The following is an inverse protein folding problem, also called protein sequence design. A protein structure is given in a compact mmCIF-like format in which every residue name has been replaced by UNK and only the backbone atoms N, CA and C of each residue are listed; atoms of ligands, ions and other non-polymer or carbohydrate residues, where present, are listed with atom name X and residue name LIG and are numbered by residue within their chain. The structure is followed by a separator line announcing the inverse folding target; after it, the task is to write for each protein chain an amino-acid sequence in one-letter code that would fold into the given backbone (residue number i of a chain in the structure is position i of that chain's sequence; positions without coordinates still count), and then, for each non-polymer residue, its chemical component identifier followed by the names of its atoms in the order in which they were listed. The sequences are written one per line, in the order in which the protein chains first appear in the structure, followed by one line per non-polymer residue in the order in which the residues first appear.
data_IF_891673370016
#
_entry.id   IF_891673370016
#
_cell.length_a   1.000
_cell.length_b   1.000
_cell.length_c   1.000
_cell.angle_alpha   90.00
_cell.angle_beta   90.00
_cell.angle_gamma   90.00
#
_symmetry.space_group_name_H-M   'P 1'
#
loop_
_entity.id
_entity.type
_entity.pdbx_description
1 polymer ?
#
# COMPACT_ATOMS: atom_id res chain seq x y z
N UNK A 1 22.31 -41.22 -49.24
CA UNK A 1 21.37 -41.42 -50.29
C UNK A 1 19.88 -40.68 -50.40
N UNK A 2 19.58 -39.85 -51.34
CA UNK A 2 18.53 -39.12 -51.09
C UNK A 2 17.18 -39.66 -51.15
N UNK A 3 15.90 -39.10 -51.14
CA UNK A 3 14.68 -39.06 -51.52
C UNK A 3 13.59 -39.45 -51.14
N UNK A 4 12.90 -38.43 -51.10
CA UNK A 4 11.12 -37.72 -51.32
C UNK A 4 10.46 -39.16 -50.42
N UNK A 5 9.41 -37.86 -49.24
CA UNK A 5 8.07 -37.07 -49.97
C UNK A 5 7.20 -38.08 -49.90
N UNK A 6 6.35 -37.81 -49.03
CA UNK A 6 4.46 -38.26 -49.20
C UNK A 6 4.13 -39.34 -49.42
N UNK A 7 2.96 -40.15 -49.32
CA UNK A 7 1.66 -38.94 -49.29
C UNK A 7 1.09 -40.40 -48.10
N UNK A 8 -0.40 -39.98 -47.54
CA UNK A 8 -1.68 -40.73 -47.76
C UNK A 8 -2.49 -39.65 -46.64
N UNK A 9 -3.41 -39.12 -47.76
CA UNK A 9 -4.88 -38.28 -46.99
C UNK A 9 -5.75 -39.53 -46.67
N UNK A 10 -6.30 -39.20 -45.66
CA UNK A 10 -7.16 -40.23 -45.01
C UNK A 10 -8.40 -39.21 -45.15
N UNK A 11 -9.60 -39.44 -45.68
CA UNK A 11 -10.77 -38.55 -45.95
C UNK A 11 -11.53 -38.64 -44.18
N UNK A 12 -12.60 -37.69 -44.36
CA UNK A 12 -13.90 -37.39 -44.22
C UNK A 12 -14.91 -38.40 -43.45
N UNK A 13 -15.13 -38.45 -41.93
CA UNK A 13 -16.38 -38.81 -41.60
C UNK A 13 -16.98 -37.96 -40.49
N UNK A 14 -18.26 -37.60 -40.34
CA UNK A 14 -18.88 -36.52 -39.54
C UNK A 14 -18.83 -37.59 -38.37
N UNK A 15 -19.54 -36.78 -37.01
CA UNK A 15 -20.35 -36.73 -35.95
C UNK A 15 -19.98 -36.06 -34.39
N UNK A 16 -21.25 -35.49 -34.32
CA UNK A 16 -20.81 -34.55 -32.92
C UNK A 16 -20.97 -35.49 -31.48
N UNK A 17 -20.26 -35.12 -30.63
CA UNK A 17 -20.56 -34.96 -29.38
C UNK A 17 -20.51 -33.78 -28.43
N UNK A 18 -21.70 -32.99 -27.96
CA UNK A 18 -21.79 -32.22 -27.77
C UNK A 18 -21.50 -32.70 -26.02
N UNK A 19 -20.20 -31.77 -25.24
CA UNK A 19 -19.53 -32.14 -23.92
C UNK A 19 -20.44 -30.52 -23.43
N UNK A 20 -21.39 -31.01 -22.63
CA UNK A 20 -21.98 -30.36 -21.34
C UNK A 20 -20.44 -29.77 -20.86
N UNK A 21 -20.63 -28.79 -20.57
CA UNK A 21 -18.89 -28.30 -19.38
C UNK A 21 -19.47 -28.80 -18.32
N UNK A 22 -18.99 -29.65 -17.34
CA UNK A 22 -19.34 -29.94 -16.09
C UNK A 22 -18.71 -28.63 -15.32
N UNK A 23 -19.35 -28.13 -14.40
CA UNK A 23 -19.22 -27.55 -13.37
C UNK A 23 -18.54 -28.34 -12.26
N UNK A 24 -17.60 -28.67 -12.27
CA UNK A 24 -16.89 -29.50 -11.00
C UNK A 24 -16.62 -28.49 -9.98
N UNK A 25 -17.43 -28.60 -8.87
CA UNK A 25 -17.21 -28.00 -7.85
C UNK A 25 -15.72 -27.61 -7.06
N UNK A 26 -15.10 -26.95 -7.49
CA UNK A 26 -13.34 -26.39 -6.62
C UNK A 26 -13.34 -26.63 -5.46
N UNK A 27 -13.07 -27.91 -4.85
CA UNK A 27 -12.74 -28.13 -3.62
C UNK A 27 -11.54 -26.99 -3.22
N UNK A 28 -11.10 -26.53 -2.27
CA UNK A 28 -10.59 -25.40 -1.75
C UNK A 28 -9.08 -26.01 -1.56
N UNK A 29 -8.35 -25.48 -2.80
CA UNK A 29 -6.78 -25.60 -2.47
C UNK A 29 -6.74 -24.94 -1.61
N UNK A 30 -5.41 -24.95 -0.71
CA UNK A 30 -4.86 -24.01 -0.06
C UNK A 30 -4.07 -23.11 -0.59
N UNK A 31 -4.43 -21.85 0.00
CA UNK A 31 -4.06 -20.50 -0.98
C UNK A 31 -2.34 -21.02 -0.38
N UNK A 32 -1.51 -20.68 -1.05
CA UNK A 32 -0.10 -20.37 -0.54
C UNK A 32 0.03 -19.22 -0.29
N UNK A 33 1.04 -19.03 0.59
CA UNK A 33 1.13 -18.15 1.22
C UNK A 33 1.71 -16.76 0.59
N UNK A 34 1.44 -16.21 -0.60
CA UNK A 34 1.63 -14.67 -0.38
C UNK A 34 0.79 -14.32 0.85
N UNK A 35 1.07 -13.26 1.19
CA UNK A 35 1.16 -12.41 2.37
C UNK A 35 -0.31 -11.93 1.79
N UNK A 36 -1.05 -12.39 2.02
CA UNK A 36 -2.89 -11.22 1.70
C UNK A 36 -2.69 -10.25 2.39
N UNK A 37 -2.36 -8.93 2.25
CA UNK A 37 -2.55 -7.62 2.82
C UNK A 37 -4.12 -7.69 3.67
N UNK A 38 -5.21 -8.61 3.13
CA UNK A 38 -6.65 -8.13 3.63
C UNK A 38 -6.68 -9.41 4.57
N UNK A 39 -5.75 -10.55 4.59
CA UNK A 39 -5.44 -11.56 5.67
C UNK A 39 -4.86 -10.61 7.17
N UNK A 40 -4.00 -9.91 6.48
CA UNK A 40 -3.47 -8.79 7.95
C UNK A 40 -4.38 -7.74 8.28
N UNK A 41 -5.38 -6.70 7.29
CA UNK A 41 -6.14 -5.79 7.62
C UNK A 41 -7.37 -7.01 9.08
N UNK A 42 -7.78 -7.50 8.05
CA UNK A 42 -9.00 -8.57 8.35
C UNK A 42 -8.22 -9.29 10.20
N UNK A 43 -7.09 -9.42 10.28
CA UNK A 43 -6.60 -9.68 11.51
C UNK A 43 -6.79 -8.00 12.62
N UNK A 44 -6.39 -7.23 11.82
CA UNK A 44 -6.25 -6.18 12.47
C UNK A 44 -7.74 -5.93 13.65
N UNK A 45 -8.79 -5.72 12.35
CA UNK A 45 -9.93 -5.57 12.90
C UNK A 45 -10.35 -6.69 13.43
N UNK A 46 -10.84 -7.75 13.53
CA UNK A 46 -11.03 -8.99 14.37
C UNK A 46 -10.69 -8.87 15.70
N UNK A 47 -10.95 -7.97 16.26
CA UNK A 47 -10.51 -7.93 17.62
C UNK A 47 -11.07 -8.88 19.28
N UNK A 48 -12.21 -9.33 19.05
CA UNK A 48 -11.64 -10.73 19.21
C UNK A 48 -11.45 -11.82 18.93
N UNK A 49 -11.15 -11.96 17.84
CA UNK A 49 -10.76 -12.99 17.14
C UNK A 49 -11.39 -14.34 16.76
N UNK A 50 -12.40 -14.28 16.96
CA UNK A 50 -13.61 -14.86 16.89
C UNK A 50 -13.59 -15.79 14.87
N UNK A 51 -12.35 -14.98 14.41
CA UNK A 51 -12.33 -15.26 12.85
C UNK A 51 -13.22 -14.74 11.68
N UNK A 52 -14.04 -13.63 12.58
CA UNK A 52 -15.19 -12.64 11.98
C UNK A 52 -15.02 -11.31 12.25
N UNK A 53 -16.07 -10.43 11.09
CA UNK A 53 -15.63 -9.09 11.49
C UNK A 53 -17.65 -8.96 12.27
N UNK A 54 -17.87 -8.43 13.26
CA UNK A 54 -18.88 -8.27 13.70
C UNK A 54 -19.18 -6.69 13.09
N UNK A 55 -19.96 -6.19 12.73
CA UNK A 55 -20.65 -4.95 12.50
C UNK A 55 -19.90 -3.65 13.32
N UNK A 56 -19.92 -3.76 14.72
CA UNK A 56 -18.74 -3.09 14.94
C UNK A 56 -17.38 -3.27 14.88
N UNK A 57 -16.59 -4.06 14.57
CA UNK A 57 -15.36 -4.12 14.53
C UNK A 57 -15.18 -3.81 12.75
N UNK A 58 -16.02 -3.81 12.06
CA UNK A 58 -15.90 -3.80 10.35
C UNK A 58 -16.22 -2.14 10.58
N UNK A 59 -16.97 -1.43 11.39
CA UNK A 59 -17.38 0.17 11.14
C UNK A 59 -16.28 0.88 12.01
N UNK A 60 -15.67 0.63 12.74
CA UNK A 60 -14.37 1.03 13.36
C UNK A 60 -13.18 0.99 12.65
N UNK A 61 -13.11 -0.43 11.78
CA UNK A 61 -12.03 -0.73 10.92
C UNK A 61 -11.81 0.55 10.03
N UNK A 62 -13.11 0.25 9.44
CA UNK A 62 -13.06 0.90 8.30
C UNK A 62 -13.11 2.51 8.47
N UNK A 63 -13.59 2.98 9.63
CA UNK A 63 -13.52 5.10 9.84
C UNK A 63 -11.92 5.32 10.48
N UNK A 64 -11.11 4.18 10.75
CA UNK A 64 -9.64 4.33 10.91
C UNK A 64 -9.46 4.18 9.82
N UNK A 65 -9.33 3.65 8.93
CA UNK A 65 -8.91 3.57 7.29
C UNK A 65 -9.02 4.36 6.77
N UNK A 66 -10.27 4.76 6.53
CA UNK A 66 -10.77 6.42 5.99
C UNK A 66 -10.26 7.31 6.74
N UNK A 67 -9.86 7.55 8.25
CA UNK A 67 -8.74 8.31 8.49
C UNK A 67 -7.08 8.78 8.09
N UNK A 68 -6.93 7.26 8.13
CA UNK A 68 -5.91 7.13 7.72
C UNK A 68 -5.34 7.42 6.09
N UNK A 69 -6.31 7.32 5.02
CA UNK A 69 -6.54 7.55 3.88
C UNK A 69 -6.69 9.22 3.66
N UNK A 70 -7.36 9.75 4.21
CA UNK A 70 -7.34 10.91 4.22
C UNK A 70 -6.44 11.60 4.60
N UNK A 71 -5.20 11.46 5.74
CA UNK A 71 -4.45 11.95 6.70
C UNK A 71 -3.33 11.42 5.07
N UNK A 72 -2.83 10.40 4.16
CA UNK A 72 -1.97 10.04 3.71
C UNK A 72 -2.34 11.15 2.18
N UNK A 73 -3.58 11.30 1.40
CA UNK A 73 -3.90 12.07 0.63
C UNK A 73 -3.18 13.94 1.01
N UNK A 74 -3.34 14.11 2.33
CA UNK A 74 -3.33 15.25 2.91
C UNK A 74 -1.36 15.86 3.02
N UNK A 75 -0.92 14.57 3.42
CA UNK A 75 0.22 14.33 3.57
C UNK A 75 1.07 14.39 1.53
N UNK A 76 0.43 13.81 0.91
CA UNK A 76 0.39 13.57 -0.46
C UNK A 76 0.57 15.46 -1.48
N UNK A 77 -0.58 15.72 -0.78
CA UNK A 77 -0.74 17.07 -1.69
C UNK A 77 0.07 18.24 -0.61
N UNK A 78 0.36 17.85 0.31
CA UNK A 78 1.42 18.83 1.23
C UNK A 78 3.13 18.70 0.14
N UNK A 79 3.45 17.73 0.17
CA UNK A 79 4.90 17.28 -0.22
C UNK A 79 4.71 17.38 -1.61
N UNK A 80 3.83 18.21 -2.40
CA UNK A 80 3.93 18.01 -3.74
C UNK A 80 3.41 19.02 -3.95
N UNK A 81 3.10 20.40 -2.89
CA UNK A 81 2.87 22.27 -2.94
C UNK A 81 4.70 22.54 -2.70
N UNK A 82 5.62 21.48 -2.06
CA UNK A 82 6.68 22.01 -1.36
C UNK A 82 7.72 21.68 -2.15
N UNK A 83 7.81 20.46 -3.03
CA UNK A 83 8.97 20.14 -4.25
C UNK A 83 8.38 20.44 -5.53
N UNK A 84 8.91 22.23 -5.00
CA UNK A 84 8.16 23.51 -6.64
C UNK A 84 9.17 23.04 -7.66
N UNK A 85 10.29 22.29 -7.73
CA UNK A 85 11.07 22.22 -8.64
C UNK A 85 10.29 20.63 -9.77
N UNK A 86 9.82 20.18 -9.04
CA UNK A 86 8.98 18.62 -9.20
C UNK A 86 10.35 18.26 -9.74
N UNK A 87 11.22 17.91 -8.85
CA UNK A 87 12.15 16.78 -8.78
C UNK A 87 11.97 15.44 -8.16
N UNK A 88 10.58 15.34 -7.45
CA UNK A 88 10.36 14.25 -6.42
C UNK A 88 11.32 13.98 -5.62
N UNK A 89 11.52 15.45 -5.04
CA UNK A 89 12.28 15.04 -3.69
C UNK A 89 12.22 16.79 -2.82
N UNK A 90 12.39 16.47 -1.48
CA UNK A 90 12.51 17.76 -0.91
C UNK A 90 14.07 18.28 -1.06
N UNK A 91 14.73 19.09 -1.65
CA UNK A 91 15.60 19.14 -0.57
C UNK A 91 15.94 20.02 0.38
N UNK A 92 17.36 19.97 0.24
CA UNK A 92 18.30 21.21 1.35
C UNK A 92 17.62 22.45 1.38
N UNK A 93 17.45 23.07 0.36
CA UNK A 93 16.20 24.63 0.27
C UNK A 93 15.28 24.53 0.67
N UNK A 94 14.59 23.22 0.05
CA UNK A 94 12.87 23.52 0.42
C UNK A 94 13.17 22.86 1.49
N UNK A 95 13.53 22.43 2.52
CA UNK A 95 13.85 21.85 3.70
C UNK A 95 13.73 22.85 4.81
N UNK A 96 14.53 23.75 4.70
CA UNK A 96 14.71 24.89 5.51
C UNK A 96 13.60 26.20 5.48
N UNK A 97 12.60 25.71 4.00
CA UNK A 97 11.78 26.19 4.50
C UNK A 97 9.97 26.08 4.64
N UNK A 98 10.12 24.87 4.91
CA UNK A 98 8.92 23.58 5.65
C UNK A 98 8.82 24.91 6.56
N UNK A 99 7.38 25.20 7.23
CA UNK A 99 6.85 25.63 8.59
C UNK A 99 7.09 24.97 9.31
N UNK A 100 7.53 23.59 9.42
CA UNK A 100 7.37 22.65 10.41
C UNK A 100 9.18 22.66 10.94
N UNK A 101 9.86 22.93 10.28
CA UNK A 101 10.95 23.24 10.45
C UNK A 101 11.50 25.13 11.09
N UNK A 102 10.87 25.59 10.40
CA UNK A 102 11.03 26.95 11.00
C UNK A 102 10.25 26.91 12.24
N UNK A 103 9.13 25.89 12.38
CA UNK A 103 8.91 26.52 13.93
C UNK A 103 9.43 25.53 14.71
N UNK A 104 10.03 24.62 14.43
CA UNK A 104 11.07 23.82 15.53
C UNK A 104 12.52 24.56 15.65
N UNK A 105 12.63 25.33 14.73
CA UNK A 105 13.85 26.41 15.29
C UNK A 105 15.18 25.71 15.22
N UNK A 106 15.97 25.50 16.29
CA UNK A 106 16.88 25.36 16.74
C UNK A 106 17.03 23.73 16.90
N UNK A 107 15.53 23.63 17.47
CA UNK A 107 15.35 21.66 17.72
C UNK A 107 14.90 21.23 16.65
N UNK A 108 15.01 21.44 15.16
CA UNK A 108 14.78 20.71 14.27
C UNK A 108 15.41 19.93 13.46
N UNK A 109 15.37 18.61 13.32
CA UNK A 109 16.32 17.27 13.27
C UNK A 109 16.79 17.87 11.85
N UNK A 110 18.23 17.42 11.72
CA UNK A 110 18.86 17.69 10.27
C UNK A 110 17.97 16.69 9.09
N UNK A 111 17.90 17.64 7.72
CA UNK A 111 17.28 16.57 6.97
C UNK A 111 18.26 15.04 6.65
N UNK A 112 19.49 15.13 6.85
CA UNK A 112 20.16 13.81 6.95
C UNK A 112 19.76 12.73 8.03
N UNK A 113 18.94 12.87 8.95
CA UNK A 113 18.32 11.91 10.04
C UNK A 113 17.10 10.69 9.42
N UNK A 114 16.21 11.67 8.09
CA UNK A 114 15.30 10.94 7.26
C UNK A 114 15.79 10.55 5.90
N UNK A 115 16.67 11.58 5.57
CA UNK A 115 17.48 10.51 4.23
C UNK A 115 18.13 9.19 4.26
N UNK A 116 16.95 8.25 3.84
CA UNK A 116 17.70 6.79 4.31
C UNK A 116 18.33 6.61 3.41
N UNK A 117 18.33 6.89 1.97
CA UNK A 117 18.57 6.55 0.95
C UNK A 117 19.96 7.18 0.50
N UNK A 118 20.45 8.12 1.07
CA UNK A 118 21.23 8.98 1.12
C UNK A 118 21.01 10.24 -0.05
N UNK A 119 20.54 10.50 -0.90
CA UNK A 119 20.30 11.14 -2.13
C UNK A 119 20.58 13.08 -1.77
N UNK A 120 20.54 12.97 -0.25
CA UNK A 120 20.47 14.54 -0.27
C UNK A 120 19.18 15.30 -0.26
N UNK A 121 18.19 14.46 -0.41
CA UNK A 121 16.60 15.03 -0.56
C UNK A 121 15.47 13.73 0.16
N UNK A 122 14.65 14.74 0.93
CA UNK A 122 13.68 13.44 0.99
C UNK A 122 12.58 13.31 0.10
N UNK A 123 12.35 11.90 -0.11
CA UNK A 123 10.97 11.01 -0.63
C UNK A 123 10.25 11.29 0.07
N UNK A 124 9.08 10.74 -0.65
CA UNK A 124 7.71 10.84 0.30
C UNK A 124 7.85 10.51 1.41
N UNK A 125 8.70 8.90 1.68
CA UNK A 125 8.06 8.30 2.59
C UNK A 125 8.91 9.20 4.13
N UNK A 126 10.19 9.60 3.51
CA UNK A 126 11.01 10.28 4.34
C UNK A 126 10.52 11.45 4.74
N UNK A 127 9.69 11.90 4.03
CA UNK A 127 9.16 13.54 4.59
C UNK A 127 7.97 13.22 5.56
N UNK A 128 7.35 11.89 5.61
CA UNK A 128 5.97 11.44 6.50
C UNK A 128 6.87 11.07 7.53
N UNK A 129 8.03 10.38 7.70
CA UNK A 129 8.83 10.06 9.29
C UNK A 129 9.16 11.61 9.49
N UNK A 130 9.57 12.68 8.60
CA UNK A 130 9.76 14.05 9.31
C UNK A 130 8.52 15.06 10.20
N UNK A 131 7.64 14.58 8.90
CA UNK A 131 6.05 15.02 9.74
C UNK A 131 5.45 14.34 11.34
N UNK A 132 5.78 12.73 11.32
CA UNK A 132 5.56 12.13 12.37
C UNK A 132 6.58 12.66 13.15
N UNK A 133 7.47 13.32 13.05
CA UNK A 133 8.53 13.67 14.25
C UNK A 133 7.92 14.92 14.69
N UNK A 134 7.69 15.86 13.81
CA UNK A 134 7.60 17.11 14.24
C UNK A 134 6.20 17.48 14.72
N UNK A 135 5.26 16.77 14.04
CA UNK A 135 3.58 16.83 14.77
C UNK A 135 3.78 16.98 16.08
N UNK A 136 2.75 18.21 16.40
CA UNK A 136 2.32 17.97 18.00
C UNK A 136 1.92 16.66 18.76
N UNK A 137 2.25 16.46 19.12
CA UNK A 137 1.18 15.00 19.74
C UNK A 137 -0.42 15.59 20.35
N UNK A 138 -0.90 14.63 20.01
CA UNK A 138 -2.06 15.15 20.53
C UNK A 138 -2.04 14.70 21.79
N UNK A 139 -2.13 15.95 22.82
CA UNK A 139 -1.69 16.20 24.40
C UNK A 139 -2.92 14.54 24.34
N UNK A 140 -2.12 13.78 25.23
CA UNK A 140 -2.80 12.76 26.08
C UNK A 140 -3.89 13.04 26.87
N UNK A 141 -5.01 12.15 26.42
CA UNK A 141 -6.56 12.08 27.03
C UNK A 141 -6.08 11.81 28.33
N UNK A 142 -4.97 12.34 29.43
CA UNK A 142 -4.94 11.58 31.11
C UNK A 142 -4.79 13.00 31.74
N UNK A 143 -6.41 13.20 32.13
CA UNK A 143 -6.33 13.85 33.33
C UNK A 143 -7.64 13.61 33.99
N UNK A 144 -8.00 13.01 35.15
CA UNK A 144 -9.04 12.53 35.60
C UNK A 144 -9.53 10.85 35.80
N UNK A 145 -8.56 10.38 36.78
CA UNK A 145 -9.52 9.46 37.64
C UNK A 145 -9.84 9.90 38.83
#
# INVERSE_FOLDING_TARGET
MTCHLAIAAFALLLCQSAQAQQIKPATGQPVSASADPAAGTFKAWDRNGDGQLSLVEFRAGWQRAQALAKTQAALAQQFAAIDANHDRGIDAEEYRNLVLVKNAGKDAPPLARFDADASGKLGFAEYVRLVEALAPKPAGRDAGK
#
